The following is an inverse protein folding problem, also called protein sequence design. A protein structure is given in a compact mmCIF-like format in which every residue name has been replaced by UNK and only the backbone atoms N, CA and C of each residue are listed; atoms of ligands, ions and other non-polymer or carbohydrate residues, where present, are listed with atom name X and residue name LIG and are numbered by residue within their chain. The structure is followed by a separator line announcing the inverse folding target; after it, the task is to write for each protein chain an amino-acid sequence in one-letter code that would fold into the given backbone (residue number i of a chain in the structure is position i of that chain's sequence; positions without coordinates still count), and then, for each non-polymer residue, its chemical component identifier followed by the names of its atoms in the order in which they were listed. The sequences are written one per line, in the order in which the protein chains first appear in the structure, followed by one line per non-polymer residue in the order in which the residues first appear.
data_IF_553217660324
#
_entry.id   IF_553217660324
#
_cell.length_a   1.000
_cell.length_b   1.000
_cell.length_c   1.000
_cell.angle_alpha   90.00
_cell.angle_beta   90.00
_cell.angle_gamma   90.00
#
_symmetry.space_group_name_H-M   'P 1'
#
loop_
_entity.id
_entity.type
_entity.pdbx_description
1 polymer ?
#
# COMPACT_ATOMS: atom_id res chain seq x y z
N UNK A 1 -46.60 30.95 20.86
CA UNK A 1 -46.55 29.69 19.80
C UNK A 1 -45.38 30.59 18.50
N UNK A 2 -45.22 31.59 18.39
CA UNK A 2 -44.14 31.63 16.98
C UNK A 2 -42.95 31.41 17.55
N UNK A 3 -42.33 31.87 18.58
CA UNK A 3 -40.97 31.55 19.60
C UNK A 3 -40.97 30.26 19.32
N UNK A 4 -41.76 29.59 20.12
CA UNK A 4 -41.44 27.48 20.12
C UNK A 4 -41.31 26.96 18.77
N UNK A 5 -41.59 27.76 17.54
CA UNK A 5 -41.67 27.13 16.22
C UNK A 5 -39.94 27.21 15.47
N UNK A 6 -39.36 28.85 16.50
CA UNK A 6 -37.87 28.89 15.77
C UNK A 6 -36.93 27.91 17.06
N UNK A 7 -37.30 27.57 18.40
CA UNK A 7 -36.38 26.65 18.84
C UNK A 7 -36.42 25.43 18.56
N UNK A 8 -37.00 24.98 17.83
CA UNK A 8 -37.89 23.40 17.00
C UNK A 8 -36.23 23.51 15.41
N UNK A 9 -36.72 24.39 15.01
CA UNK A 9 -35.89 24.38 14.09
C UNK A 9 -34.33 24.69 14.18
N UNK A 10 -33.84 25.34 15.37
CA UNK A 10 -33.09 25.35 15.46
C UNK A 10 -32.02 24.06 16.07
N UNK A 11 -32.67 23.28 16.81
CA UNK A 11 -32.16 22.25 17.25
C UNK A 11 -32.13 21.12 15.98
N UNK A 12 -32.92 21.02 14.64
CA UNK A 12 -32.96 20.31 13.77
C UNK A 12 -31.56 20.76 12.91
N UNK A 13 -30.73 21.95 12.94
CA UNK A 13 -29.48 21.98 12.37
C UNK A 13 -28.22 21.98 12.90
N UNK A 14 -28.52 21.39 14.33
CA UNK A 14 -27.28 20.07 14.92
C UNK A 14 -27.04 19.01 14.95
N UNK A 15 -28.31 18.35 14.42
CA UNK A 15 -28.32 17.14 13.93
C UNK A 15 -27.13 16.26 13.12
N UNK A 16 -27.20 17.21 12.14
CA UNK A 16 -26.31 17.03 10.58
C UNK A 16 -24.77 17.22 10.69
N UNK A 17 -24.05 16.13 12.14
CA UNK A 17 -23.26 15.33 12.31
C UNK A 17 -22.76 14.72 11.23
N UNK A 18 -22.50 14.90 10.03
CA UNK A 18 -22.46 13.90 8.40
C UNK A 18 -21.24 13.49 9.39
N UNK A 19 -21.49 12.21 9.50
CA UNK A 19 -20.61 11.14 10.05
C UNK A 19 -19.74 11.25 8.92
N UNK A 20 -18.47 11.85 8.84
CA UNK A 20 -17.30 11.60 7.45
C UNK A 20 -16.68 10.04 7.70
N UNK A 21 -17.25 9.32 7.03
CA UNK A 21 -16.66 8.00 6.90
C UNK A 21 -14.78 8.09 6.84
N UNK A 22 -14.51 7.93 8.19
CA UNK A 22 -12.86 8.03 7.88
C UNK A 22 -12.16 7.32 6.77
N UNK A 23 -11.11 8.05 6.14
CA UNK A 23 -10.64 7.25 4.98
C UNK A 23 -10.23 6.18 5.12
N UNK A 24 -9.81 5.42 6.60
CA UNK A 24 -9.73 4.04 6.34
C UNK A 24 -11.13 2.95 6.11
N UNK A 25 -12.49 3.83 6.31
CA UNK A 25 -13.10 2.78 6.05
C UNK A 25 -13.11 2.52 4.59
N UNK A 26 -13.57 1.37 4.69
CA UNK A 26 -12.90 0.54 3.39
C UNK A 26 -11.87 -0.03 2.87
N UNK A 27 -11.11 0.15 3.68
CA UNK A 27 -9.85 -0.75 3.29
C UNK A 27 -9.94 -2.17 3.56
N UNK A 28 -9.65 -3.23 3.03
CA UNK A 28 -9.55 -4.51 3.51
C UNK A 28 -9.08 -4.93 4.90
N UNK A 29 -9.51 -5.84 5.66
CA UNK A 29 -9.59 -6.11 7.28
C UNK A 29 -7.98 -6.73 7.14
N UNK A 30 -7.31 -6.74 8.23
CA UNK A 30 -5.93 -6.79 8.08
C UNK A 30 -6.15 -8.67 8.59
N UNK A 31 -6.09 -9.55 7.66
CA UNK A 31 -6.49 -10.73 8.29
C UNK A 31 -5.21 -12.01 7.70
N UNK A 32 -5.55 -13.18 8.20
CA UNK A 32 -3.75 -13.86 8.06
C UNK A 32 -4.24 -15.17 7.32
N UNK A 33 -4.83 -15.19 6.28
CA UNK A 33 -5.66 -16.32 5.76
C UNK A 33 -5.29 -16.80 4.08
N UNK A 34 -4.56 -15.50 3.74
CA UNK A 34 -4.34 -15.23 2.49
C UNK A 34 -5.23 -14.81 1.64
N UNK A 35 -5.87 -14.07 1.64
CA UNK A 35 -7.29 -13.44 1.66
C UNK A 35 -7.04 -12.79 -0.13
N UNK A 36 -5.74 -12.46 -0.65
CA UNK A 36 -4.86 -11.89 -1.54
C UNK A 36 -6.00 -10.65 -1.91
N UNK A 37 -6.01 -9.76 -0.44
CA UNK A 37 -6.07 -8.41 -0.20
C UNK A 37 -5.25 -7.69 0.52
N UNK A 38 -5.37 -6.10 -0.09
CA UNK A 38 -4.55 -4.91 0.50
C UNK A 38 -4.72 -3.83 0.07
N UNK A 39 -4.64 -2.85 0.87
CA UNK A 39 -4.59 -1.53 0.29
C UNK A 39 -3.56 -0.58 1.83
N UNK A 40 -4.28 0.91 1.57
CA UNK A 40 -3.20 1.63 2.11
C UNK A 40 -3.71 3.29 2.24
N UNK A 41 -3.62 3.86 3.02
CA UNK A 41 -3.47 5.67 2.00
C UNK A 41 -2.67 6.19 1.62
N UNK A 42 -2.56 6.66 0.31
CA UNK A 42 -1.30 7.06 -0.19
C UNK A 42 -1.84 8.89 -0.04
N UNK A 43 -1.74 9.59 0.31
CA UNK A 43 -1.82 11.13 0.81
C UNK A 43 -2.91 10.93 1.59
N UNK A 44 -3.51 10.26 2.25
CA UNK A 44 -4.78 10.35 2.83
C UNK A 44 -6.34 9.80 1.78
N UNK A 45 -5.70 9.31 0.89
CA UNK A 45 -6.49 8.82 0.06
C UNK A 45 -6.51 7.41 -0.24
N UNK A 46 -7.71 6.69 -0.37
CA UNK A 46 -7.69 5.30 -0.31
C UNK A 46 -7.00 4.30 -1.75
N UNK A 47 -6.07 3.80 -1.20
CA UNK A 47 -5.84 2.93 -2.32
C UNK A 47 -6.44 1.11 -2.19
N UNK A 48 -7.31 0.83 -2.78
CA UNK A 48 -7.40 -0.59 -2.55
C UNK A 48 -6.86 -1.63 -3.27
N UNK A 49 -6.12 -2.68 -3.59
CA UNK A 49 -5.84 -3.36 -4.11
C UNK A 49 -6.85 -3.97 -4.84
N UNK A 50 -6.71 -4.18 -6.39
CA UNK A 50 -7.41 -4.47 -7.74
C UNK A 50 -6.48 -4.84 -8.77
N UNK A 51 -7.06 -5.64 -9.50
CA UNK A 51 -5.95 -6.57 -10.77
C UNK A 51 -6.69 -5.55 -11.68
N UNK A 52 -6.05 -5.90 -12.76
CA UNK A 52 -6.55 -5.19 -14.23
C UNK A 52 -6.04 -6.20 -14.95
N UNK A 53 -6.65 -6.15 -16.74
CA UNK A 53 -5.83 -6.49 -18.16
C UNK A 53 -6.53 -7.75 -17.68
N UNK A 54 -5.70 -8.58 -18.61
CA UNK A 54 -6.49 -9.81 -18.97
C UNK A 54 -7.26 -9.60 -20.41
N UNK A 55 -6.26 -10.78 -21.43
CA UNK A 55 -7.05 -10.91 -22.70
C UNK A 55 -6.95 -12.67 -23.55
N UNK A 56 -7.10 -12.75 -24.58
CA UNK A 56 -7.19 -13.77 -24.95
C UNK A 56 -5.80 -14.21 -25.47
N UNK A 57 -4.66 -12.83 -25.32
CA UNK A 57 -3.56 -13.17 -25.39
C UNK A 57 -2.59 -12.26 -24.22
N UNK A 58 -3.22 -12.29 -23.28
CA UNK A 58 -2.57 -12.04 -21.78
C UNK A 58 -3.66 -12.44 -20.64
N UNK A 59 -2.19 -12.88 -19.76
CA UNK A 59 -2.89 -13.32 -18.47
C UNK A 59 -3.49 -12.06 -17.77
N UNK A 60 -4.14 -11.72 -17.15
CA UNK A 60 -4.57 -10.81 -16.08
C UNK A 60 -3.60 -10.53 -15.18
N UNK A 61 -3.30 -9.03 -15.16
CA UNK A 61 -2.40 -9.05 -13.23
C UNK A 61 -3.16 -9.02 -12.08
N UNK A 62 -2.78 -9.62 -11.22
CA UNK A 62 -3.69 -9.38 -10.13
C UNK A 62 -3.73 -8.75 -8.81
N UNK A 63 -4.70 -8.79 -8.05
CA UNK A 63 -4.23 -7.74 -7.04
C UNK A 63 -3.07 -7.44 -6.00
N UNK A 64 -2.52 -8.55 -6.12
CA UNK A 64 -1.50 -9.25 -5.23
C UNK A 64 -0.58 -9.76 -6.03
N UNK A 65 1.06 -9.58 -5.95
CA UNK A 65 1.60 -10.48 -6.49
C UNK A 65 3.27 -10.26 -5.94
N UNK A 66 4.21 -11.15 -6.00
CA UNK A 66 5.61 -11.49 -5.14
C UNK A 66 5.62 -12.51 -4.58
N UNK A 67 5.91 -12.78 -3.06
CA UNK A 67 6.03 -13.51 -2.29
C UNK A 67 7.60 -13.77 -1.94
N UNK A 68 8.35 -14.82 -1.27
CA UNK A 68 9.11 -15.46 -0.81
C UNK A 68 9.87 -16.14 -2.00
N UNK A 69 11.31 -15.37 -2.16
CA UNK A 69 12.55 -15.83 -2.92
C UNK A 69 13.44 -16.68 -2.20
N UNK A 70 14.05 -17.33 -3.24
CA UNK A 70 15.34 -18.51 -2.44
C UNK A 70 16.48 -17.94 -1.71
N UNK A 71 16.68 -16.54 -2.03
CA UNK A 71 17.77 -15.99 -0.99
C UNK A 71 17.21 -15.16 0.13
N UNK A 72 16.27 -15.07 0.93
CA UNK A 72 15.86 -14.92 1.90
C UNK A 72 15.37 -13.51 1.38
N UNK A 73 14.84 -13.31 0.59
CA UNK A 73 14.11 -12.29 -0.43
C UNK A 73 12.42 -12.26 -0.26
N UNK A 74 11.78 -11.07 0.22
CA UNK A 74 10.57 -11.35 0.51
C UNK A 74 10.30 -9.62 -0.87
N UNK A 75 9.32 -10.18 -1.61
CA UNK A 75 8.81 -9.03 -2.32
C UNK A 75 7.36 -8.86 -2.47
N UNK A 76 6.30 -7.79 -2.34
CA UNK A 76 5.15 -8.44 -2.10
C UNK A 76 4.94 -6.74 -3.51
N UNK A 77 4.14 -7.16 -4.36
CA UNK A 77 3.41 -6.03 -5.46
C UNK A 77 2.10 -5.55 -5.12
N UNK A 78 1.56 -4.72 -4.72
CA UNK A 78 -0.36 -4.42 -4.37
C UNK A 78 -0.72 -3.48 -6.05
N UNK A 79 -1.27 -4.31 -6.80
CA UNK A 79 -1.44 -3.56 -7.78
C UNK A 79 -3.15 -2.81 -7.41
N UNK A 80 -3.30 -1.79 -7.64
CA UNK A 80 -5.04 -0.81 -7.98
C UNK A 80 -4.60 0.28 -8.93
N UNK A 81 -5.12 0.86 -8.61
CA UNK A 81 -5.66 2.24 -9.39
C UNK A 81 -5.78 3.11 -8.68
N UNK A 82 -4.81 4.73 -8.61
CA UNK A 82 -4.99 5.66 -7.90
C UNK A 82 -4.68 7.27 -8.97
N UNK A 83 -5.27 7.99 -8.61
CA UNK A 83 -5.77 8.83 -9.54
C UNK A 83 -5.70 8.24 -10.90
N UNK A 84 -6.75 7.63 -10.98
CA UNK A 84 -6.75 7.37 -12.70
C UNK A 84 -5.85 6.85 -13.58
N UNK A 85 -4.90 6.16 -13.09
CA UNK A 85 -3.59 5.60 -13.26
C UNK A 85 -3.65 4.12 -12.68
N UNK A 86 -2.94 2.91 -13.27
CA UNK A 86 -2.99 1.98 -12.71
C UNK A 86 -1.71 2.00 -12.27
N UNK A 87 -1.72 1.89 -10.40
CA UNK A 87 -0.57 2.29 -9.86
C UNK A 87 -0.10 0.53 -9.28
N UNK A 88 1.26 0.73 -8.94
CA UNK A 88 1.91 -0.51 -8.01
C UNK A 88 2.47 0.09 -7.38
N UNK A 89 2.40 -0.25 -5.92
CA UNK A 89 3.15 -0.12 -4.61
C UNK A 89 3.87 -1.37 -4.64
N UNK A 90 5.38 -1.77 -4.28
CA UNK A 90 6.18 -2.76 -4.02
C UNK A 90 7.02 -2.54 -2.47
N UNK A 91 6.68 -3.48 -1.96
CA UNK A 91 6.87 -3.57 -1.17
C UNK A 91 8.69 -4.59 -1.19
N UNK A 92 9.72 -4.43 -0.24
CA UNK A 92 11.04 -5.35 -0.56
C UNK A 92 11.58 -5.24 0.69
N UNK A 93 12.09 -6.44 0.83
CA UNK A 93 12.50 -6.59 2.06
C UNK A 93 13.24 -7.84 2.23
N UNK A 94 14.79 -7.87 2.38
CA UNK A 94 16.30 -9.29 2.90
C UNK A 94 15.90 -9.97 3.97
N UNK A 95 14.75 -10.63 3.89
CA UNK A 95 14.15 -11.32 5.72
C UNK A 95 13.11 -12.35 5.42
N UNK A 96 12.91 -13.18 5.75
CA UNK A 96 11.70 -13.88 5.65
C UNK A 96 11.61 -13.58 7.48
N UNK A 97 11.81 -13.39 8.41
CA UNK A 97 11.64 -13.43 9.70
C UNK A 97 10.08 -12.29 10.03
N UNK A 98 9.83 -13.08 10.85
CA UNK A 98 8.33 -11.60 11.33
C UNK A 98 8.92 -10.67 11.85
N UNK A 99 8.58 -9.59 12.14
CA UNK A 99 8.54 -8.70 12.64
C UNK A 99 9.03 -7.13 12.06
N UNK A 100 9.56 -6.08 12.36
CA UNK A 100 9.84 -4.85 12.03
C UNK A 100 11.35 -5.13 10.97
N UNK A 101 10.66 -4.85 9.81
CA UNK A 101 11.90 -4.67 8.36
C UNK A 101 11.44 -2.98 8.13
N UNK A 102 12.85 -2.32 8.41
CA UNK A 102 13.06 -0.52 8.47
C UNK A 102 13.26 -0.75 6.88
N UNK A 103 12.55 0.64 6.54
CA UNK A 103 12.81 1.37 4.74
C UNK A 103 13.22 2.57 5.31
N UNK A 104 15.16 2.27 5.81
CA UNK A 104 15.69 3.67 6.06
C UNK A 104 17.32 3.53 5.28
N UNK A 105 17.14 3.44 4.02
CA UNK A 105 18.71 3.48 3.45
C UNK A 105 18.16 3.66 2.16
N UNK A 106 19.34 4.22 1.67
CA UNK A 106 19.47 4.56 0.71
C UNK A 106 19.60 3.25 -1.08
N UNK A 107 18.65 3.36 -1.54
CA UNK A 107 18.89 2.10 -2.73
C UNK A 107 18.11 2.54 -4.13
N UNK A 108 18.98 1.83 -4.77
CA UNK A 108 18.12 1.24 -6.21
C UNK A 108 16.87 1.08 -6.29
N UNK A 109 15.94 1.48 -7.14
CA UNK A 109 14.82 0.12 -7.94
C UNK A 109 15.15 -0.51 -8.35
N UNK A 110 14.52 -1.97 -8.15
CA UNK A 110 14.64 -2.74 -8.71
C UNK A 110 13.57 -2.51 -10.39
N UNK A 111 14.18 -2.53 -11.41
CA UNK A 111 13.90 -2.34 -12.51
C UNK A 111 13.89 -3.93 -13.09
N UNK A 112 12.72 -4.56 -13.98
CA UNK A 112 12.66 -6.17 -13.97
C UNK A 112 13.94 -6.60 -14.50
N UNK A 113 15.46 -6.78 -14.53
CA UNK A 113 16.30 -7.13 -14.61
C UNK A 113 17.41 -6.54 -13.71
N UNK A 114 17.45 -5.86 -12.76
CA UNK A 114 18.33 -5.65 -11.87
C UNK A 114 19.13 -6.51 -10.96
N UNK A 115 20.13 -6.45 -10.59
CA UNK A 115 20.84 -7.59 -9.77
C UNK A 115 20.32 -7.27 -8.49
N UNK A 116 19.34 -8.08 -7.85
CA UNK A 116 18.83 -8.23 -6.81
C UNK A 116 19.86 -7.89 -5.67
N UNK A 117 20.39 -8.96 -5.56
CA UNK A 117 21.64 -8.92 -4.42
C UNK A 117 22.26 -7.61 -3.77
N UNK A 118 21.91 -6.33 -4.48
CA UNK A 118 23.03 -5.12 -3.88
C UNK A 118 21.32 -4.47 -3.21
N UNK A 119 20.45 -4.87 -3.13
CA UNK A 119 19.21 -3.69 -3.33
C UNK A 119 18.98 -4.49 -1.84
N UNK A 120 18.48 -3.09 -1.00
CA UNK A 120 18.48 -3.00 0.25
C UNK A 120 17.22 -2.98 0.78
N UNK A 121 16.55 -3.22 1.87
CA UNK A 121 15.07 -2.84 2.03
C UNK A 121 14.34 -1.70 1.72
N UNK A 122 13.07 -1.33 1.32
CA UNK A 122 12.72 -0.37 0.69
C UNK A 122 11.07 -0.43 0.22
N UNK A 123 10.72 0.50 -0.27
CA UNK A 123 9.10 0.38 -0.95
C UNK A 123 9.25 1.31 -1.93
N UNK A 124 8.70 0.91 -2.80
CA UNK A 124 8.61 2.00 -4.46
C UNK A 124 6.93 1.88 -4.66
N UNK A 125 6.36 3.24 -5.31
CA UNK A 125 4.92 3.21 -6.19
C UNK A 125 5.25 4.10 -6.96
N UNK A 126 4.89 3.41 -8.29
CA UNK A 126 4.95 3.54 -10.24
C UNK A 126 3.25 3.79 -9.96
N UNK A 127 2.84 4.84 -11.07
CA UNK A 127 1.91 5.04 -11.68
C UNK A 127 2.42 4.79 -13.37
N UNK A 128 1.30 3.85 -14.11
CA UNK A 128 1.62 4.05 -15.47
C UNK A 128 1.34 5.16 -16.37
N UNK A 129 0.96 6.15 -15.54
CA UNK A 129 1.11 7.63 -16.71
C UNK A 129 2.48 7.82 -17.01
N UNK A 130 2.40 9.71 -16.71
CA UNK A 130 3.81 10.05 -16.74
C UNK A 130 4.66 9.29 -15.51
N UNK A 131 5.47 8.24 -16.13
CA UNK A 131 6.21 6.97 -15.07
C UNK A 131 6.99 7.92 -13.85
N UNK A 132 6.17 8.42 -12.79
CA UNK A 132 7.06 8.48 -11.76
C UNK A 132 7.01 7.41 -10.71
N UNK A 133 8.36 7.18 -10.39
CA UNK A 133 8.89 6.51 -9.31
C UNK A 133 9.19 6.84 -8.05
N UNK A 134 8.29 6.90 -7.01
CA UNK A 134 8.53 7.03 -5.68
C UNK A 134 9.31 6.14 -4.82
N UNK A 135 10.51 5.84 -4.03
CA UNK A 135 11.33 5.18 -3.52
C UNK A 135 11.65 5.90 -1.95
N UNK A 136 11.51 4.85 -0.80
CA UNK A 136 12.00 4.86 0.38
C UNK A 136 13.56 5.34 0.70
N UNK A 137 14.20 6.14 1.20
CA UNK A 137 15.50 6.43 1.51
C UNK A 137 16.22 6.91 2.58
N UNK A 138 17.19 7.16 2.78
CA UNK A 138 18.03 7.78 3.72
C UNK A 138 16.55 8.63 4.88
N UNK A 139 16.41 9.37 4.06
CA UNK A 139 15.00 10.73 4.66
C UNK A 139 14.38 10.35 4.51
N UNK A 140 13.41 9.53 3.62
CA UNK A 140 12.04 9.07 3.80
C UNK A 140 12.14 7.62 3.53
N UNK A 141 11.35 7.93 5.04
CA UNK A 141 11.85 6.18 5.62
C UNK A 141 10.58 5.53 5.95
N UNK A 142 10.44 3.95 6.56
CA UNK A 142 9.20 3.68 7.05
C UNK A 142 9.74 2.24 7.38
N UNK A 143 8.59 1.75 7.59
CA UNK A 143 8.59 0.50 8.40
C UNK A 143 7.84 -0.92 7.53
N UNK A 144 8.25 -2.19 7.48
CA UNK A 144 7.04 -3.43 7.60
C UNK A 144 6.96 -4.01 8.41
N UNK A 145 6.15 -4.40 8.82
CA UNK A 145 5.74 -5.12 9.73
C UNK A 145 5.21 -6.86 9.62
N UNK A 146 5.87 -7.80 9.30
CA UNK A 146 5.49 -8.90 8.89
C UNK A 146 4.68 -9.69 9.86
N UNK A 147 3.59 -9.83 10.08
CA UNK A 147 2.87 -10.42 11.45
C UNK A 147 2.64 -11.56 10.86
N UNK A 148 2.84 -12.03 9.86
CA UNK A 148 2.19 -13.74 8.96
C UNK A 148 2.91 -14.24 8.60
N UNK A 149 3.60 -15.31 8.82
CA UNK A 149 4.13 -16.31 7.37
C UNK A 149 3.92 -17.75 7.88
N UNK A 150 3.45 -18.17 6.66
CA UNK A 150 3.36 -19.81 6.45
C UNK A 150 3.88 -19.90 5.20
N UNK A 151 4.95 -20.50 5.10
CA UNK A 151 6.13 -20.92 4.06
C UNK A 151 5.26 -22.11 3.42
N UNK A 152 4.66 -22.82 4.02
CA UNK A 152 4.09 -24.12 3.61
C UNK A 152 2.75 -23.49 2.21
N UNK A 153 1.95 -22.82 2.95
CA UNK A 153 0.66 -22.49 2.47
C UNK A 153 1.00 -21.55 1.81
N UNK A 154 2.15 -20.49 1.52
CA UNK A 154 2.38 -19.51 1.09
C UNK A 154 1.50 -18.51 1.28
N UNK A 155 1.36 -18.18 2.62
CA UNK A 155 0.70 -17.26 2.95
C UNK A 155 1.73 -16.08 3.72
N UNK A 156 1.15 -14.87 3.47
CA UNK A 156 1.82 -13.67 4.27
C UNK A 156 0.92 -12.34 4.48
N UNK A 157 1.07 -12.02 5.49
CA UNK A 157 0.38 -11.17 6.21
C UNK A 157 1.14 -10.09 7.17
N UNK A 158 0.94 -8.70 6.90
CA UNK A 158 1.31 -7.55 7.74
C UNK A 158 0.75 -6.21 7.34
N UNK A 159 1.76 -5.07 8.12
CA UNK A 159 1.40 -3.43 7.92
C UNK A 159 2.13 -3.07 7.36
N UNK A 160 2.32 -1.90 6.90
CA UNK A 160 3.75 -1.05 6.54
C UNK A 160 2.97 0.05 6.38
N UNK A 161 3.97 1.15 6.61
CA UNK A 161 3.91 2.80 6.59
C UNK A 161 5.00 3.30 6.03
N UNK A 162 5.10 4.38 5.46
CA UNK A 162 6.43 5.11 5.44
C UNK A 162 6.33 6.63 4.07
N UNK A 163 7.03 6.79 4.08
CA UNK A 163 7.03 7.94 3.06
C UNK A 163 8.21 7.60 1.78
N UNK A 164 7.90 8.06 0.91
CA UNK A 164 8.93 8.44 -0.39
C UNK A 164 8.78 9.28 -1.07
N UNK A 165 10.22 9.54 -1.72
CA UNK A 165 10.55 11.02 -2.58
C UNK A 165 10.16 10.20 -4.67
N UNK A 166 10.31 11.38 -4.98
CA UNK A 166 10.05 11.28 -6.37
C UNK A 166 11.84 10.93 -7.04
N UNK A 167 11.90 10.06 -7.66
CA UNK A 167 13.47 9.74 -8.05
C UNK A 167 13.52 10.80 -8.86
N UNK A 168 12.57 11.98 -9.80
CA UNK A 168 12.63 12.87 -10.55
C UNK A 168 12.95 14.59 -9.83
N UNK A 169 11.77 14.20 -9.21
CA UNK A 169 12.10 15.29 -8.08
C UNK A 169 12.02 14.97 -6.75
N UNK A 170 12.89 15.12 -5.75
CA UNK A 170 13.55 15.01 -4.58
C UNK A 170 12.53 15.80 -3.32
N UNK A 171 11.77 16.47 -3.87
CA UNK A 171 11.19 17.63 -2.91
C UNK A 171 9.82 17.27 -3.27
N UNK A 172 8.96 16.30 -4.11
CA UNK A 172 7.63 15.84 -4.08
C UNK A 172 8.02 13.97 -3.18
N UNK A 173 7.20 14.05 -2.79
CA UNK A 173 6.84 13.28 -1.56
C UNK A 173 5.37 12.31 -1.43
N UNK A 174 5.45 11.19 -1.24
CA UNK A 174 4.07 10.64 -0.87
C UNK A 174 4.33 10.09 0.34
N UNK A 175 2.95 9.83 1.09
CA UNK A 175 2.95 9.17 2.68
C UNK A 175 1.79 8.03 2.58
N UNK A 176 2.27 7.07 3.27
CA UNK A 176 1.85 5.76 2.72
C UNK A 176 1.41 5.65 4.41
N UNK A 177 -0.08 5.42 4.76
CA UNK A 177 -0.22 5.15 5.98
C UNK A 177 -1.27 3.94 5.97
N UNK A 178 -1.26 3.21 7.26
CA UNK A 178 -2.60 2.42 7.61
C UNK A 178 -2.63 0.83 6.59
N UNK A 179 -1.43 0.81 6.06
CA UNK A 179 -0.94 -0.44 4.74
C UNK A 179 -1.38 -1.49 5.65
N UNK A 180 -2.05 -2.11 4.80
CA UNK A 180 -2.20 -3.75 5.39
C UNK A 180 -2.05 -4.68 4.04
N UNK A 181 -1.82 -5.88 4.04
CA UNK A 181 -1.83 -7.04 3.10
C UNK A 181 -2.01 -8.09 3.97
N UNK A 182 -2.50 -9.24 2.97
CA UNK A 182 -2.80 -10.53 3.25
C UNK A 182 -2.68 -11.73 1.90
N UNK A 183 -1.57 -12.11 1.61
CA UNK A 183 -1.03 -12.96 0.62
C UNK A 183 -1.06 -14.08 0.77
N UNK A 184 -1.91 -15.02 -0.65
CA UNK A 184 -1.50 -16.62 -0.73
C UNK A 184 -0.72 -16.27 -2.07
N UNK A 185 0.45 -17.40 -2.34
CA UNK A 185 1.37 -17.26 -3.25
C UNK A 185 0.48 -17.95 -3.91
#
# INVERSE_FOLDING_TARGET
MKTFLFLLLALLLTASACKKDSPEAGLPPATQRGANTGGCLINGERFVAMGWGGSLLSNPIPPLGGGFFYDSLYSLRINGVYQNQNTTLTLFFRSQALGTHYLNQNTLSLDQGGLRIETLNHATLMASGPSELYITNSRNTGIIILSYANKTNGISAGTFEFTAASQADPAKTITITHGRFDRKQ
#
